data_IF_006487785614
#
_entry.id   IF_006487785614
#
_cell.length_a   1.000
_cell.length_b   1.000
_cell.length_c   1.000
_cell.angle_alpha   90.00
_cell.angle_beta   90.00
_cell.angle_gamma   90.00
#
_symmetry.space_group_name_H-M   'P 1'
#
loop_
_entity.id
_entity.type
_entity.pdbx_description
1 polymer ?
#
# COMPACT_ATOMS: atom_id res chain seq x y z
N UNK A 1 38.84 2.86 -6.06
CA UNK A 1 38.13 3.93 -5.60
C UNK A 1 37.82 4.92 -6.46
N UNK A 2 36.88 4.37 -7.33
CA UNK A 2 36.60 5.11 -8.94
C UNK A 2 35.30 4.77 -9.60
N UNK A 3 34.27 4.10 -9.01
CA UNK A 3 32.99 4.05 -9.74
C UNK A 3 31.80 4.68 -8.93
N UNK A 4 31.90 4.57 -7.16
CA UNK A 4 30.35 5.75 -7.13
C UNK A 4 30.29 7.37 -7.03
N UNK A 5 30.96 7.43 -7.79
CA UNK A 5 30.89 9.27 -8.01
C UNK A 5 30.45 9.15 -9.55
N UNK A 6 29.82 8.23 -10.44
CA UNK A 6 28.72 8.81 -11.68
C UNK A 6 27.62 8.32 -12.03
N UNK A 7 26.90 7.80 -10.70
CA UNK A 7 25.50 7.48 -10.79
C UNK A 7 24.77 8.21 -10.05
N UNK A 8 25.40 9.20 -9.90
CA UNK A 8 24.59 10.50 -8.98
C UNK A 8 24.15 11.70 -10.81
N UNK A 9 25.02 11.70 -11.18
CA UNK A 9 24.73 13.02 -12.54
C UNK A 9 23.37 13.10 -13.07
N UNK A 10 22.94 11.81 -12.76
CA UNK A 10 21.68 11.39 -14.02
C UNK A 10 20.36 11.58 -13.55
N UNK A 11 19.93 11.31 -12.12
CA UNK A 11 18.76 11.11 -11.33
C UNK A 11 18.48 12.77 -10.90
N UNK A 12 17.62 13.54 -12.06
CA UNK A 12 17.29 15.08 -11.95
C UNK A 12 16.18 15.13 -12.09
N UNK A 13 15.05 15.21 -10.65
CA UNK A 13 13.82 15.64 -11.19
C UNK A 13 13.89 16.65 -11.68
N UNK A 14 12.20 16.55 -12.55
CA UNK A 14 12.32 17.88 -13.31
C UNK A 14 11.05 18.74 -13.36
N UNK A 15 10.29 17.67 -12.12
CA UNK A 15 8.41 18.03 -11.51
C UNK A 15 7.40 17.60 -12.69
N UNK A 16 6.08 17.40 -12.11
CA UNK A 16 5.21 17.01 -13.17
C UNK A 16 5.17 17.29 -13.85
N UNK A 17 4.78 19.12 -14.06
CA UNK A 17 4.48 19.49 -15.62
C UNK A 17 5.64 19.71 -16.44
N UNK A 18 6.93 18.83 -16.36
CA UNK A 18 8.09 18.70 -16.85
C UNK A 18 8.31 17.52 -17.35
N UNK A 19 7.43 16.20 -16.78
CA UNK A 19 8.05 14.62 -16.64
C UNK A 19 7.07 14.25 -18.35
N UNK A 20 7.86 13.83 -19.06
CA UNK A 20 7.71 13.17 -20.16
C UNK A 20 7.19 11.80 -19.83
N UNK A 21 6.32 11.19 -19.66
CA UNK A 21 5.87 9.92 -19.70
C UNK A 21 6.37 9.55 -20.58
N UNK A 22 7.05 7.95 -20.33
CA UNK A 22 7.14 6.90 -21.59
C UNK A 22 6.78 5.47 -20.69
N UNK A 23 6.13 4.49 -21.42
CA UNK A 23 6.53 3.49 -20.79
C UNK A 23 7.41 2.69 -21.86
N UNK A 24 8.60 2.24 -21.50
CA UNK A 24 9.52 0.99 -22.35
C UNK A 24 9.01 0.00 -22.69
N UNK A 25 8.22 -0.59 -21.71
CA UNK A 25 7.74 -1.55 -21.68
C UNK A 25 8.95 -2.47 -21.25
N UNK A 26 9.99 -2.61 -19.88
CA UNK A 26 11.35 -2.83 -19.75
C UNK A 26 11.10 -4.10 -18.57
N UNK A 27 10.13 -4.51 -17.56
CA UNK A 27 9.92 -5.47 -16.96
C UNK A 27 10.38 -5.85 -17.13
N UNK A 28 11.72 -7.31 -16.11
CA UNK A 28 12.62 -8.15 -16.41
C UNK A 28 11.99 -9.40 -16.08
N UNK A 29 10.83 -9.57 -15.44
CA UNK A 29 9.80 -10.78 -15.25
C UNK A 29 8.48 -9.81 -15.49
N UNK A 30 7.65 -10.66 -15.73
CA UNK A 30 6.16 -10.59 -16.11
C UNK A 30 5.13 -10.46 -14.59
N UNK A 31 4.86 -9.67 -14.58
CA UNK A 31 4.13 -9.28 -13.25
C UNK A 31 2.78 -8.94 -13.69
N UNK A 32 1.71 -9.82 -13.08
CA UNK A 32 0.61 -10.07 -13.21
C UNK A 32 -0.66 -8.51 -12.39
N UNK A 33 -0.48 -8.78 -11.11
CA UNK A 33 -0.92 -7.61 -10.27
C UNK A 33 -0.81 -7.91 -8.84
N UNK A 34 -0.73 -6.87 -8.02
CA UNK A 34 -0.86 -7.24 -6.58
C UNK A 34 -1.68 -8.13 -6.17
N UNK A 35 -0.62 -9.00 -5.08
CA UNK A 35 -1.43 -10.48 -4.53
C UNK A 35 -1.94 -10.44 -3.58
N UNK A 36 -1.15 -9.63 -2.33
CA UNK A 36 -1.18 -9.43 -0.98
C UNK A 36 -0.77 -8.40 -0.30
N UNK A 37 -0.95 -8.00 1.19
CA UNK A 37 0.08 -7.35 1.70
C UNK A 37 0.02 -7.94 3.02
N UNK A 38 1.20 -8.03 3.71
CA UNK A 38 1.06 -9.15 4.98
C UNK A 38 2.09 -8.06 5.38
N UNK A 39 1.32 -7.51 7.11
CA UNK A 39 1.42 -6.75 8.04
C UNK A 39 2.06 -8.07 9.50
N UNK A 40 3.42 -7.37 9.76
CA UNK A 40 3.72 -8.12 11.03
C UNK A 40 3.39 -7.72 12.17
N UNK A 41 2.60 -7.73 12.78
CA UNK A 41 2.14 -7.41 14.41
C UNK A 41 2.52 -7.98 15.31
N UNK A 42 2.23 -8.00 16.57
CA UNK A 42 2.34 -8.29 17.99
C UNK A 42 1.13 -9.06 18.64
N UNK A 43 0.16 -8.93 18.25
CA UNK A 43 -1.09 -9.86 17.97
C UNK A 43 -2.16 -9.82 16.59
N UNK A 44 -1.99 -10.80 15.53
CA UNK A 44 -2.78 -10.99 14.57
C UNK A 44 -3.90 -10.60 14.91
N UNK A 45 -4.84 -11.18 15.85
CA UNK A 45 -6.30 -11.53 16.35
C UNK A 45 -7.05 -10.24 15.70
N UNK A 46 -6.17 -9.61 17.07
CA UNK A 46 -6.85 -8.09 17.60
C UNK A 46 -6.54 -6.95 15.75
N UNK A 47 -5.47 -6.95 15.35
CA UNK A 47 -5.23 -6.40 13.91
C UNK A 47 -6.15 -6.64 12.86
N UNK A 48 -6.16 -8.15 12.47
CA UNK A 48 -7.24 -8.81 11.80
C UNK A 48 -8.50 -8.33 12.16
N UNK A 49 -8.96 -8.43 13.10
CA UNK A 49 -10.28 -7.86 13.29
C UNK A 49 -10.82 -6.72 13.30
N UNK A 50 -9.83 -6.12 13.93
CA UNK A 50 -9.58 -4.41 14.11
C UNK A 50 -10.00 -4.19 12.72
N UNK A 51 -9.23 -4.36 11.41
CA UNK A 51 -9.07 -4.23 9.94
C UNK A 51 -10.17 -4.43 9.29
N UNK A 52 -10.67 -5.75 9.84
CA UNK A 52 -11.89 -6.52 8.93
C UNK A 52 -12.94 -5.30 9.73
N UNK A 53 -13.49 -5.13 10.60
CA UNK A 53 -14.73 -4.09 10.95
C UNK A 53 -14.83 -3.23 10.72
N UNK A 54 -13.26 -2.07 10.47
CA UNK A 54 -13.08 -0.97 9.89
C UNK A 54 -12.77 -0.98 8.71
N UNK A 55 -12.56 -2.04 8.37
CA UNK A 55 -12.36 -1.65 6.57
C UNK A 55 -13.25 -2.74 5.85
N UNK A 56 -14.58 -3.53 6.66
CA UNK A 56 -15.82 -4.17 5.77
C UNK A 56 -14.80 -5.33 5.24
N UNK A 57 -13.92 -6.10 5.83
CA UNK A 57 -13.19 -7.42 5.03
C UNK A 57 -13.16 -8.15 6.06
N UNK A 58 -14.21 -9.23 5.30
CA UNK A 58 -14.17 -10.82 6.17
C UNK A 58 -12.85 -11.37 5.95
N UNK A 59 -12.86 -11.58 7.51
CA UNK A 59 -11.41 -12.92 7.77
C UNK A 59 -11.91 -14.16 7.13
N UNK A 60 -11.20 -14.75 5.62
CA UNK A 60 -11.69 -15.28 4.52
C UNK A 60 -10.73 -17.06 4.91
N UNK A 61 -9.50 -16.40 5.56
CA UNK A 61 -8.59 -17.80 5.50
C UNK A 61 -7.83 -17.36 6.97
N UNK A 62 -7.02 -18.52 7.43
CA UNK A 62 -6.49 -18.45 8.41
C UNK A 62 -5.25 -19.87 8.56
N UNK A 63 -3.98 -19.32 9.25
CA UNK A 63 -2.67 -20.55 9.32
C UNK A 63 -2.63 -19.91 10.26
N UNK A 64 -3.30 -21.36 11.54
CA UNK A 64 -2.67 -20.73 13.44
C UNK A 64 -2.76 -22.40 13.73
N UNK A 65 -2.59 -22.24 15.37
CA UNK A 65 -2.64 -23.60 15.98
C UNK A 65 -3.84 -24.39 15.59
N UNK A 66 -5.16 -24.26 15.25
CA UNK A 66 -6.37 -24.81 14.69
C UNK A 66 -6.10 -25.29 13.34
N UNK A 67 -4.43 -24.78 12.54
CA UNK A 67 -4.63 -25.58 11.60
C UNK A 67 -3.57 -26.18 11.45
N UNK A 68 -2.47 -26.58 12.52
CA UNK A 68 -1.35 -27.07 12.89
C UNK A 68 -0.16 -26.54 12.94
N UNK A 69 -0.50 -24.93 12.40
CA UNK A 69 1.07 -24.27 12.45
C UNK A 69 1.15 -23.44 13.83
N UNK A 70 2.27 -24.17 14.17
CA UNK A 70 2.93 -23.39 15.88
C UNK A 70 4.28 -22.74 15.48
N UNK A 71 3.96 -22.15 14.41
CA UNK A 71 5.17 -21.12 14.25
C UNK A 71 4.28 -19.77 14.61
N UNK A 72 3.38 -19.21 13.98
CA UNK A 72 2.69 -17.93 13.79
C UNK A 72 0.94 -18.07 13.24
N UNK A 73 0.45 -17.43 14.18
CA UNK A 73 -1.16 -17.24 13.87
C UNK A 73 -1.07 -16.20 12.73
N UNK A 74 -1.43 -16.58 11.54
CA UNK A 74 -2.09 -15.83 9.86
C UNK A 74 -3.13 -15.55 9.90
N UNK A 75 -3.61 -14.66 9.75
CA UNK A 75 -5.19 -14.36 9.30
C UNK A 75 -5.90 -13.63 7.87
N UNK A 76 -5.92 -14.11 6.80
CA UNK A 76 -6.17 -13.26 5.65
C UNK A 76 -7.45 -12.72 5.89
N UNK A 77 -7.56 -11.73 5.31
CA UNK A 77 -8.54 -10.60 5.06
C UNK A 77 -8.85 -10.34 3.29
N UNK A 78 -9.85 -10.32 2.99
CA UNK A 78 -10.28 -9.85 1.87
C UNK A 78 -11.50 -9.33 1.44
N UNK A 79 -11.47 -8.11 0.10
CA UNK A 79 -13.01 -7.38 0.13
C UNK A 79 -12.02 -7.34 -1.58
N UNK A 80 -13.33 -8.10 -2.14
CA UNK A 80 -13.04 -7.88 -3.94
C UNK A 80 -11.45 -9.11 -4.12
N UNK A 81 -10.59 -8.33 -5.17
CA UNK A 81 -9.37 -9.03 -5.00
C UNK A 81 -8.25 -8.19 -3.86
N UNK A 82 -8.32 -7.37 -2.90
CA UNK A 82 -7.46 -6.74 -1.86
C UNK A 82 -7.90 -7.60 -0.88
N UNK A 83 -6.06 -8.06 -0.51
CA UNK A 83 -5.73 -9.19 0.22
C UNK A 83 -5.34 -8.69 1.43
N UNK A 84 -5.42 -8.96 2.55
CA UNK A 84 -4.41 -8.56 3.89
C UNK A 84 -4.31 -9.19 4.82
N UNK A 85 -3.11 -9.94 4.75
CA UNK A 85 -2.29 -11.03 6.10
C UNK A 85 -1.94 -10.29 6.68
N UNK A 86 -2.52 -10.52 8.48
CA UNK A 86 -1.84 -9.86 9.71
C UNK A 86 -1.24 -11.36 10.39
N UNK A 87 -0.02 -11.28 10.39
CA UNK A 87 0.94 -12.30 11.12
C UNK A 87 1.65 -12.01 12.48
N UNK A 88 1.93 -12.79 13.71
CA UNK A 88 2.33 -12.97 14.69
C UNK A 88 2.81 -14.20 14.82
N UNK A 89 3.81 -14.15 15.70
CA UNK A 89 4.62 -15.35 16.36
C UNK A 89 4.03 -15.92 17.72
N UNK A 90 4.08 -17.32 17.90
CA UNK A 90 3.78 -17.21 19.08
C UNK A 90 5.11 -17.44 19.92
N UNK A 91 5.02 -18.52 20.83
CA UNK A 91 5.92 -18.50 21.76
C UNK A 91 7.07 -19.63 21.43
N UNK A 92 7.89 -19.44 20.78
CA UNK A 92 9.12 -20.47 19.94
C UNK A 92 8.98 -21.78 20.95
N UNK A 93 8.54 -21.79 22.36
CA UNK A 93 8.90 -23.16 22.99
C UNK A 93 7.53 -23.91 22.57
N UNK A 94 6.78 -23.66 21.77
CA UNK A 94 5.50 -24.46 21.10
C UNK A 94 5.69 -24.97 19.84
N UNK A 95 7.05 -24.77 19.36
CA UNK A 95 7.32 -25.48 18.43
C UNK A 95 8.64 -26.01 18.72
N UNK A 96 9.08 -26.22 20.21
CA UNK A 96 10.95 -26.45 20.37
C UNK A 96 10.60 -28.32 20.54
N UNK A 97 9.55 -29.19 20.03
CA UNK A 97 9.38 -30.52 20.05
C UNK A 97 8.98 -30.98 19.02
N UNK A 98 9.34 -30.96 17.71
CA UNK A 98 9.10 -31.37 16.39
C UNK A 98 8.87 -30.68 14.41
N UNK A 99 9.20 -31.11 13.94
CA UNK A 99 9.06 -30.48 12.58
C UNK A 99 7.82 -29.51 12.25
N UNK A 100 8.27 -28.43 12.53
CA UNK A 100 7.17 -27.28 12.84
C UNK A 100 6.74 -26.52 11.76
N UNK A 101 5.84 -26.85 10.83
CA UNK A 101 5.65 -25.76 9.34
C UNK A 101 4.82 -25.21 9.84
N UNK A 102 5.63 -23.90 9.16
CA UNK A 102 5.14 -22.62 8.78
C UNK A 102 4.74 -22.43 7.98
N UNK A 103 3.01 -22.17 7.33
CA UNK A 103 2.64 -22.18 6.42
C UNK A 103 3.47 -21.06 5.60
N UNK A 104 3.87 -19.96 5.82
CA UNK A 104 5.14 -18.94 5.17
C UNK A 104 6.41 -19.32 5.65
N UNK A 105 6.81 -19.87 4.97
CA UNK A 105 8.42 -20.46 5.26
C UNK A 105 9.86 -19.60 5.52
N UNK A 106 8.79 -17.68 5.01
CA UNK A 106 9.66 -16.90 5.57
C UNK A 106 9.37 -16.27 6.96
N UNK A 107 8.86 -16.77 8.03
CA UNK A 107 8.57 -16.29 8.88
C UNK A 107 9.44 -16.62 9.85
N UNK A 108 10.39 -15.67 10.73
CA UNK A 108 11.32 -15.76 11.30
C UNK A 108 10.55 -15.04 12.68
N UNK A 109 10.56 -16.28 13.80
CA UNK A 109 9.70 -15.23 15.00
C UNK A 109 10.69 -14.19 15.77
N UNK A 110 11.84 -13.99 16.05
CA UNK A 110 12.57 -13.42 16.21
C UNK A 110 13.00 -11.58 15.36
N UNK A 111 12.61 -11.88 14.35
CA UNK A 111 12.50 -10.91 13.13
C UNK A 111 11.43 -10.03 13.60
N UNK A 112 10.09 -11.08 13.39
CA UNK A 112 8.67 -10.86 13.47
C UNK A 112 8.42 -9.63 15.00
N UNK A 113 9.05 -10.07 16.11
CA UNK A 113 9.34 -9.45 17.09
C UNK A 113 10.22 -8.06 16.73
N UNK A 114 11.72 -8.69 16.36
CA UNK A 114 12.07 -7.30 16.17
C UNK A 114 11.63 -6.03 15.64
N UNK A 115 10.65 -6.75 14.41
CA UNK A 115 10.37 -5.43 13.34
C UNK A 115 8.75 -5.04 14.37
N UNK A 116 8.35 -5.62 14.74
CA UNK A 116 7.16 -5.09 15.92
C UNK A 116 6.95 -4.26 16.64
N UNK A 117 8.58 -4.38 17.34
CA UNK A 117 8.75 -3.63 18.52
C UNK A 117 9.86 -2.24 17.90
N UNK A 118 10.67 -2.44 16.92
CA UNK A 118 11.04 -0.90 16.23
C UNK A 118 10.19 -0.53 15.26
N UNK A 119 9.18 -0.84 14.76
CA UNK A 119 8.15 -0.22 13.98
C UNK A 119 6.73 0.17 14.58
N UNK A 120 6.55 -1.19 15.36
CA UNK A 120 4.86 -1.19 15.92
C UNK A 120 3.70 -1.94 15.15
N UNK A 121 2.93 -1.35 14.73
CA UNK A 121 1.99 -1.93 13.38
C UNK A 121 2.36 -1.81 12.40
N UNK A 122 3.19 -2.78 11.53
CA UNK A 122 3.68 -2.22 10.19
C UNK A 122 3.57 -2.95 8.90
N UNK A 123 3.76 -2.56 7.60
CA UNK A 123 3.67 -3.83 6.27
C UNK A 123 5.27 -4.48 6.75
N UNK A 124 5.05 -5.88 6.25
CA UNK A 124 6.90 -6.51 6.21
C UNK A 124 7.06 -6.72 4.61
N UNK A 125 5.80 -7.39 4.06
CA UNK A 125 5.39 -7.96 2.79
C UNK A 125 4.72 -7.36 1.34
N UNK A 126 4.90 -6.81 0.51
CA UNK A 126 4.13 -6.24 -0.55
C UNK A 126 4.61 -7.39 -1.39
N UNK A 127 3.50 -8.26 -1.85
CA UNK A 127 3.18 -9.32 -2.56
C UNK A 127 3.01 -8.81 -3.92
N UNK A 128 3.74 -9.34 -4.52
CA UNK A 128 2.91 -9.51 -6.52
C UNK A 128 2.97 -10.96 -6.80
N UNK A 129 1.85 -10.76 -7.36
CA UNK A 129 1.77 -12.22 -8.53
C UNK A 129 2.27 -12.06 -9.62
N UNK A 130 3.40 -13.05 -9.48
CA UNK A 130 4.50 -13.37 -11.01
C UNK A 130 3.90 -14.02 -11.58
N UNK A 131 4.35 -14.21 -13.19
CA UNK A 131 4.47 -15.61 -13.75
C UNK A 131 5.17 -16.76 -13.54
N UNK A 132 6.06 -16.29 -12.96
CA UNK A 132 7.15 -17.36 -12.16
C UNK A 132 8.11 -17.08 -11.14
N UNK A 133 8.03 -17.06 -9.85
CA UNK A 133 8.46 -16.63 -8.63
C UNK A 133 10.42 -16.61 -8.77
N UNK A 134 11.03 -17.86 -9.01
CA UNK A 134 12.07 -18.30 -9.53
C UNK A 134 12.57 -17.82 -10.59
N UNK A 135 11.85 -17.26 -11.52
CA UNK A 135 12.43 -16.52 -12.52
C UNK A 135 12.48 -15.62 -12.18
N UNK A 136 11.25 -14.85 -11.86
CA UNK A 136 11.65 -13.11 -10.70
C UNK A 136 12.34 -12.70 -9.71
N UNK A 137 12.92 -13.83 -8.76
CA UNK A 137 13.93 -14.27 -8.16
C UNK A 137 15.38 -13.48 -8.79
N UNK A 138 15.67 -15.02 -9.92
CA UNK A 138 16.99 -15.05 -10.39
C UNK A 138 17.13 -13.62 -11.34
N UNK A 139 15.80 -13.21 -11.67
CA UNK A 139 15.88 -11.85 -12.79
C UNK A 139 16.37 -10.71 -12.11
N UNK A 140 15.83 -10.88 -10.97
CA UNK A 140 16.24 -9.40 -9.85
C UNK A 140 17.35 -9.64 -8.75
N UNK A 141 17.71 -10.96 -8.48
CA UNK A 141 19.37 -10.74 -7.91
C UNK A 141 20.01 -10.48 -8.85
N UNK A 142 20.42 -11.23 -10.19
CA UNK A 142 21.14 -10.75 -11.22
C UNK A 142 21.24 -9.32 -11.37
N UNK A 143 20.35 -8.93 -10.98
CA UNK A 143 20.03 -6.90 -11.34
C UNK A 143 20.28 -5.98 -10.03
N UNK A 144 20.91 -6.86 -8.94
CA UNK A 144 21.83 -6.35 -7.77
C UNK A 144 20.56 -5.95 -6.75
N UNK A 145 19.16 -6.89 -6.53
CA UNK A 145 17.90 -6.58 -5.41
C UNK A 145 18.95 -7.33 -4.52
N UNK A 146 19.02 -7.49 -3.48
CA UNK A 146 19.33 -8.14 -2.03
C UNK A 146 18.28 -9.06 -1.90
N UNK A 147 18.50 -10.29 -1.83
CA UNK A 147 17.83 -11.57 -1.70
C UNK A 147 18.14 -11.82 0.23
N UNK A 148 16.19 -12.21 0.07
CA UNK A 148 15.84 -12.16 1.33
C UNK A 148 15.38 -13.67 1.48
N UNK A 149 14.35 -14.38 0.80
CA UNK A 149 14.43 -15.78 0.54
C UNK A 149 14.67 -16.14 -1.06
N UNK A 150 14.90 -17.21 -1.00
CA UNK A 150 15.43 -18.29 -2.50
C UNK A 150 14.09 -18.90 -2.41
N UNK A 151 13.87 -19.06 -3.76
CA UNK A 151 12.33 -19.27 -4.23
C UNK A 151 12.35 -20.85 -3.59
N UNK A 152 11.07 -21.19 -2.75
CA UNK A 152 10.40 -22.37 -2.59
C UNK A 152 9.01 -22.97 -3.66
N UNK A 153 9.18 -24.10 -3.73
CA UNK A 153 7.78 -24.58 -4.65
C UNK A 153 7.18 -25.30 -3.08
N UNK A 154 5.90 -24.10 -2.99
CA UNK A 154 5.42 -24.51 -1.48
C UNK A 154 4.25 -25.21 -2.00
N UNK A 155 3.55 -26.49 -1.24
CA UNK A 155 2.69 -27.83 -1.67
C UNK A 155 2.77 -28.43 -3.01
N UNK A 156 4.26 -28.09 -3.60
CA UNK A 156 4.65 -28.48 -5.09
C UNK A 156 3.90 -27.76 -6.21
N UNK A 157 3.11 -26.69 -5.57
CA UNK A 157 2.16 -25.46 -7.00
C UNK A 157 2.28 -24.16 -6.45
N UNK A 158 2.89 -23.52 -5.42
CA UNK A 158 2.88 -22.55 -5.39
C UNK A 158 4.45 -21.60 -5.52
N UNK A 159 4.66 -21.40 -6.08
CA UNK A 159 6.06 -20.85 -6.03
C UNK A 159 6.19 -19.51 -5.30
N UNK A 160 7.42 -19.28 -4.65
CA UNK A 160 7.03 -17.98 -3.80
C UNK A 160 9.17 -17.42 -3.06
N UNK A 161 9.18 -16.50 -3.45
CA UNK A 161 10.42 -15.93 -3.10
C UNK A 161 10.18 -14.34 -2.41
N UNK A 162 11.59 -13.86 -2.13
CA UNK A 162 11.49 -12.38 -1.25
C UNK A 162 13.31 -11.92 -1.83
N UNK A 163 12.49 -10.73 -1.74
CA UNK A 163 13.81 -9.52 -2.59
C UNK A 163 13.77 -8.56 -1.05
N UNK A 164 14.48 -7.96 -0.92
CA UNK A 164 14.28 -6.52 -0.18
C UNK A 164 14.17 -5.31 -0.50
N UNK A 165 13.26 -4.69 -0.11
CA UNK A 165 12.55 -3.79 -0.87
C UNK A 165 12.97 -2.44 -0.76
N UNK A 166 12.51 -2.07 0.40
CA UNK A 166 13.05 -0.66 1.09
C UNK A 166 13.05 -0.83 2.41
N UNK A 167 14.19 -0.47 3.70
CA UNK A 167 14.33 -0.74 4.77
C UNK A 167 14.19 -2.44 5.48
N UNK A 168 13.21 -2.13 6.25
CA UNK A 168 12.97 -3.75 6.55
C UNK A 168 11.59 -4.47 5.88
N UNK A 169 11.14 -3.78 4.95
CA UNK A 169 10.63 -4.27 3.70
C UNK A 169 11.03 -5.04 2.63
N UNK A 170 10.13 -6.17 2.58
CA UNK A 170 10.24 -7.34 1.34
C UNK A 170 9.27 -6.99 -0.49
N UNK A 171 9.46 -7.22 -1.08
CA UNK A 171 8.92 -7.49 -1.96
C UNK A 171 9.03 -8.77 -2.44
N UNK A 172 7.53 -9.55 -2.22
CA UNK A 172 7.49 -10.94 -2.02
C UNK A 172 7.01 -11.36 -3.75
N UNK A 173 7.42 -12.51 -4.17
CA UNK A 173 7.05 -13.11 -5.62
C UNK A 173 6.62 -14.20 -5.23
N UNK A 174 4.63 -14.69 -5.85
CA UNK A 174 4.15 -15.50 -5.89
C UNK A 174 3.62 -16.39 -6.94
N UNK A 175 3.87 -16.94 -7.63
CA UNK A 175 3.07 -17.81 -8.84
C UNK A 175 2.53 -18.87 -8.68
N UNK A 176 1.66 -19.17 -9.45
CA UNK A 176 0.66 -20.61 -9.37
C UNK A 176 1.06 -21.18 -10.81
N UNK A 177 1.02 -22.75 -10.90
CA UNK A 177 1.34 -23.86 -12.10
C UNK A 177 0.01 -23.74 -12.55
N UNK A 178 -1.11 -23.46 -11.95
CA UNK A 178 -2.87 -23.27 -12.59
C UNK A 178 -2.98 -21.90 -12.17
N UNK A 179 -3.10 -21.78 -13.66
CA UNK A 179 -3.71 -20.32 -13.82
C UNK A 179 -4.61 -19.97 -13.34
N UNK A 180 -5.96 -21.12 -13.22
CA UNK A 180 -7.38 -20.86 -13.06
C UNK A 180 -7.54 -20.97 -10.95
N UNK A 181 -6.27 -21.00 -11.00
CA UNK A 181 -6.63 -20.50 -8.94
C UNK A 181 -7.35 -19.73 -8.20
N UNK A 182 -7.64 -18.86 -9.32
CA UNK A 182 -8.76 -17.80 -8.36
C UNK A 182 -9.93 -18.25 -8.34
N UNK A 183 -9.95 -18.84 -8.91
CA UNK A 183 -11.41 -19.72 -9.46
C UNK A 183 -11.62 -20.82 -8.50
N UNK A 184 -10.38 -21.20 -7.16
CA UNK A 184 -11.29 -22.63 -5.82
C UNK A 184 -11.26 -22.05 -4.92
N UNK A 185 -12.41 -22.24 -4.46
CA UNK A 185 -12.74 -22.11 -3.26
C UNK A 185 -11.85 -22.59 -1.85
N UNK A 186 -10.80 -23.27 -2.09
CA UNK A 186 -10.07 -23.75 -0.71
C UNK A 186 -8.76 -23.18 -0.53
N UNK A 187 -8.54 -22.22 0.53
CA UNK A 187 -7.35 -21.07 0.41
C UNK A 187 -6.01 -21.74 0.19
N UNK A 188 -5.98 -22.97 0.67
CA UNK A 188 -4.66 -23.84 0.30
C UNK A 188 -4.27 -23.65 -0.80
N UNK A 189 -5.21 -23.85 -1.76
CA UNK A 189 -5.08 -23.29 -3.34
C UNK A 189 -4.98 -22.14 -4.01
N UNK A 190 -5.92 -21.29 -3.74
CA UNK A 190 -5.90 -19.83 -4.30
C UNK A 190 -5.20 -19.13 -3.24
N UNK A 191 -4.65 -18.92 -2.37
CA UNK A 191 -4.02 -18.40 -1.35
C UNK A 191 -2.24 -19.12 -1.54
N UNK A 192 -2.18 -19.75 0.00
CA UNK A 192 -0.93 -20.44 0.14
C UNK A 192 -0.92 -21.59 0.88
N UNK A 193 -0.76 -22.68 0.13
CA UNK A 193 -0.52 -23.86 1.01
C UNK A 193 -0.73 -23.97 2.65
N UNK A 194 -1.02 -24.82 3.87
CA UNK A 194 -0.78 -24.83 4.57
C UNK A 194 -2.28 -23.56 5.18
N UNK A 195 -2.98 -22.60 4.61
CA UNK A 195 -3.70 -21.70 4.87
C UNK A 195 -5.58 -22.73 4.52
N UNK A 196 -6.37 -22.50 5.75
CA UNK A 196 -7.26 -23.14 5.73
C UNK A 196 -8.74 -21.87 5.54
N UNK A 197 -9.96 -22.31 4.86
CA UNK A 197 -11.19 -21.63 5.08
C UNK A 197 -11.61 -20.84 6.88
N UNK A 198 -11.70 -19.69 6.89
CA UNK A 198 -12.09 -19.34 7.94
C UNK A 198 -13.43 -19.02 7.94
N UNK A 199 -14.75 -19.49 9.22
CA UNK A 199 -15.60 -18.94 9.18
C UNK A 199 -15.80 -17.44 9.68
N UNK A 200 -16.15 -16.49 8.88
CA UNK A 200 -15.99 -14.91 8.98
C UNK A 200 -16.88 -15.16 10.76
N UNK A 201 -16.06 -14.11 11.31
CA UNK A 201 -16.55 -14.08 12.49
C UNK A 201 -17.97 -12.87 12.67
N UNK A 202 -17.87 -12.30 10.90
CA UNK A 202 -18.72 -11.20 11.14
C UNK A 202 -19.35 -11.21 9.90
N UNK A 203 -20.51 -12.00 9.21
CA UNK A 203 -20.49 -12.90 7.98
C UNK A 203 -21.19 -11.22 7.33
N UNK A 204 -21.02 -11.43 6.14
CA UNK A 204 -21.70 -10.33 5.06
C UNK A 204 -21.06 -9.01 4.98
N UNK A 205 -20.01 -9.02 6.06
CA UNK A 205 -18.83 -7.67 5.29
C UNK A 205 -18.20 -7.38 4.70
N UNK A 206 -19.51 -6.08 3.80
CA UNK A 206 -18.37 -5.70 2.64
C UNK A 206 -18.64 -4.27 2.49
N UNK A 207 -17.91 -3.47 2.38
CA UNK A 207 -18.43 -1.88 1.91
C UNK A 207 -17.84 -1.26 1.04
N UNK A 208 -17.55 -1.78 0.03
CA UNK A 208 -17.53 -1.62 -1.51
C UNK A 208 -15.95 -1.45 -1.69
N UNK A 209 -14.55 -2.33 -1.07
CA UNK A 209 -13.55 -2.14 -1.47
C UNK A 209 -12.85 -2.77 -2.16
N UNK A 210 -12.11 -2.95 -3.24
CA UNK A 210 -11.86 -4.27 -3.85
C UNK A 210 -10.42 -4.74 -4.90
N UNK A 211 -9.67 -3.56 -4.33
CA UNK A 211 -8.48 -3.85 -4.94
C UNK A 211 -7.40 -2.57 -4.33
N UNK A 212 -6.23 -3.07 -4.07
CA UNK A 212 -4.89 -1.90 -3.99
C UNK A 212 -4.64 -1.25 -5.40
N UNK A 213 -4.78 -0.02 -5.27
CA UNK A 213 -3.75 0.83 -6.33
C UNK A 213 -2.74 0.85 -6.29
N UNK A 214 -2.18 1.44 -4.87
CA UNK A 214 -0.70 1.28 -4.90
C UNK A 214 -0.12 1.66 -3.69
N UNK A 215 1.19 1.29 -3.29
CA UNK A 215 1.81 1.11 -2.33
C UNK A 215 2.89 2.32 -2.36
N UNK A 216 2.51 2.89 -1.31
CA UNK A 216 3.67 4.19 -0.45
C UNK A 216 4.54 3.60 -0.19
N UNK A 217 6.28 3.65 -0.25
CA UNK A 217 7.19 3.61 0.84
C UNK A 217 8.03 5.29 1.09
N UNK A 218 8.31 5.34 2.26
CA UNK A 218 8.86 6.37 2.79
C UNK A 218 10.36 6.28 2.77
N UNK A 219 11.55 6.66 2.42
CA UNK A 219 13.00 6.28 2.21
C UNK A 219 13.51 7.86 2.13
N UNK A 220 14.86 7.90 3.25
CA UNK A 220 15.35 8.72 3.42
C UNK A 220 16.04 9.90 2.27
N UNK A 221 16.59 8.54 1.12
CA UNK A 221 16.96 9.31 -0.30
C UNK A 221 16.61 8.76 -1.62
N UNK A 222 15.82 9.44 -2.39
CA UNK A 222 15.02 9.05 -2.92
C UNK A 222 15.81 8.48 -4.44
N UNK A 223 16.90 8.90 -5.12
CA UNK A 223 17.58 8.59 -5.95
C UNK A 223 18.45 7.67 -6.05
N UNK A 224 19.03 7.02 -4.95
CA UNK A 224 19.21 5.39 -4.67
C UNK A 224 18.19 4.89 -4.49
N UNK A 225 16.70 4.92 -3.59
CA UNK A 225 16.07 3.90 -3.94
C UNK A 225 15.41 3.65 -4.84
N UNK A 226 14.70 4.44 -5.94
CA UNK A 226 14.45 4.40 -6.99
C UNK A 226 15.40 3.93 -7.84
N UNK A 227 16.58 4.29 -8.38
CA UNK A 227 17.71 3.82 -9.11
C UNK A 227 17.45 1.76 -8.53
N UNK A 228 17.96 1.32 -7.01
CA UNK A 228 17.79 -0.20 -6.95
C UNK A 228 16.50 -0.74 -7.26
N UNK A 229 15.61 0.18 -7.09
CA UNK A 229 13.96 -0.87 -7.55
C UNK A 229 13.77 -0.56 -8.90
N UNK A 230 14.25 0.00 -9.84
CA UNK A 230 13.83 0.42 -11.11
C UNK A 230 15.03 -0.56 -11.83
N UNK A 231 16.18 -0.82 -11.19
CA UNK A 231 17.33 -1.66 -11.80
C UNK A 231 17.08 -3.19 -11.82
N UNK A 232 16.62 -3.39 -10.82
CA UNK A 232 15.99 -5.33 -10.21
C UNK A 232 14.93 -5.15 -10.65
N UNK A 233 14.10 -4.44 -10.87
CA UNK A 233 12.21 -4.93 -11.55
C UNK A 233 12.24 -4.92 -13.37
N UNK A 234 12.96 -3.65 -13.53
CA UNK A 234 12.28 -2.86 -14.74
C UNK A 234 11.30 -2.01 -14.87
N UNK A 235 10.78 -1.78 -14.08
CA UNK A 235 9.65 -1.19 -13.52
C UNK A 235 9.80 0.56 -14.09
N UNK A 236 9.36 1.23 -14.76
CA UNK A 236 9.29 2.76 -15.55
C UNK A 236 8.95 3.91 -14.68
N UNK A 237 9.49 4.84 -14.65
CA UNK A 237 9.08 6.30 -13.77
C UNK A 237 7.56 6.35 -14.63
N UNK A 238 6.31 6.11 -13.97
CA UNK A 238 5.09 6.76 -14.62
C UNK A 238 4.92 7.75 -14.12
N UNK A 239 5.10 8.73 -13.21
CA UNK A 239 5.09 9.91 -12.78
C UNK A 239 6.32 10.86 -11.25
N UNK A 240 6.10 11.84 -11.65
CA UNK A 240 6.99 12.43 -10.36
C UNK A 240 6.64 13.71 -10.14
N UNK A 241 6.52 14.04 -8.82
CA UNK A 241 6.54 15.52 -7.76
C UNK A 241 7.73 15.85 -7.30
N UNK A 242 7.89 17.41 -7.17
CA UNK A 242 8.65 17.84 -6.46
C UNK A 242 7.94 18.73 -5.48
N UNK A 243 8.63 19.08 -4.39
CA UNK A 243 8.72 19.81 -3.05
C UNK A 243 7.51 21.62 -3.94
N UNK A 244 7.74 21.37 -5.16
CA UNK A 244 7.32 22.96 -5.68
C UNK A 244 5.80 22.33 -6.24
N UNK A 245 5.65 20.78 -6.52
CA UNK A 245 4.79 20.28 -7.59
C UNK A 245 3.36 20.55 -5.89
N UNK A 246 4.01 19.68 -4.95
CA UNK A 246 2.94 19.12 -3.58
C UNK A 246 3.27 19.45 -2.54
N UNK A 247 4.23 20.44 -2.13
CA UNK A 247 4.62 21.64 -0.95
C UNK A 247 3.70 22.50 -0.86
N UNK A 248 3.65 22.55 0.71
CA UNK A 248 3.19 23.75 1.05
C UNK A 248 3.91 24.72 1.25
N UNK A 249 3.58 26.32 1.69
CA UNK A 249 4.71 27.40 2.40
C UNK A 249 5.89 26.45 3.54
N UNK A 250 5.24 25.67 4.25
CA UNK A 250 5.67 25.13 5.36
C UNK A 250 6.69 23.69 5.39
N UNK A 251 5.99 22.89 4.58
CA UNK A 251 6.58 21.81 3.97
C UNK A 251 6.58 21.19 2.74
N UNK A 252 7.50 19.91 2.59
CA UNK A 252 7.38 19.42 1.12
C UNK A 252 8.03 17.89 1.50
N UNK A 253 7.68 17.24 -0.15
CA UNK A 253 7.93 16.19 -0.37
C UNK A 253 8.56 15.81 -1.92
N UNK A 254 9.59 14.52 -2.09
CA UNK A 254 9.64 14.64 -3.30
C UNK A 254 9.19 13.42 -3.47
N UNK A 255 8.59 12.90 -4.79
CA UNK A 255 7.99 11.70 -4.76
C UNK A 255 7.88 11.22 -6.19
N UNK A 256 8.72 10.05 -6.77
CA UNK A 256 8.50 9.09 -8.09
C UNK A 256 7.80 7.42 -7.78
N UNK A 257 6.75 8.08 -9.03
CA UNK A 257 6.04 6.61 -8.81
C UNK A 257 6.85 5.50 -9.88
N UNK A 258 7.00 4.34 -9.53
CA UNK A 258 6.98 3.29 -10.35
C UNK A 258 6.40 2.46 -10.92
N UNK A 259 5.77 2.02 -11.85
CA UNK A 259 5.19 1.29 -12.78
C UNK A 259 5.35 -0.03 -12.95
N UNK A 260 5.34 -1.33 -13.07
CA UNK A 260 5.27 -2.38 -13.72
C UNK A 260 4.66 -2.31 -15.50
N UNK A 261 4.70 -3.09 -16.20
CA UNK A 261 4.50 -3.11 -17.75
C UNK A 261 3.30 -2.52 -17.97
N UNK A 262 2.10 -3.16 -17.38
CA UNK A 262 0.53 -3.09 -17.42
C UNK A 262 0.29 -1.87 -16.94
N UNK A 263 0.88 -1.29 -15.85
CA UNK A 263 0.60 -0.10 -15.28
C UNK A 263 -0.67 -0.18 -14.05
N UNK A 264 -0.71 -1.45 -13.77
CA UNK A 264 -1.43 -1.91 -12.66
C UNK A 264 -0.75 -2.42 -11.05
N UNK A 265 0.67 -2.56 -10.86
CA UNK A 265 1.40 -2.29 -9.85
C UNK A 265 1.90 -1.02 -9.89
N UNK A 266 1.88 -0.19 -8.66
CA UNK A 266 2.27 1.19 -8.60
C UNK A 266 2.60 1.22 -7.08
N UNK A 267 3.98 2.01 -7.29
CA UNK A 267 4.91 1.57 -6.34
C UNK A 267 6.21 3.38 -5.89
N UNK A 268 5.28 4.32 -5.42
CA UNK A 268 5.50 5.26 -5.25
C UNK A 268 6.81 5.60 -4.43
N UNK A 269 7.69 6.40 -3.94
CA UNK A 269 8.63 6.40 -3.24
C UNK A 269 8.69 7.58 -2.82
N UNK A 270 8.64 7.91 -1.90
CA UNK A 270 8.89 9.60 -1.02
C UNK A 270 9.99 9.96 -0.45
N UNK A 271 10.95 10.91 -0.78
CA UNK A 271 11.79 11.52 0.34
C UNK A 271 11.23 12.62 0.90
N UNK A 272 12.09 13.00 2.28
CA UNK A 272 11.85 14.33 2.76
C UNK A 272 12.44 15.82 1.91
N UNK A 273 11.96 16.32 2.47
CA UNK A 273 12.95 18.19 1.60
C UNK A 273 13.07 18.43 2.80
N UNK A 274 14.21 18.96 3.28
CA UNK A 274 14.92 19.52 4.55
C UNK A 274 14.96 20.83 3.92
N UNK A 275 14.83 21.87 5.14
CA UNK A 275 15.23 23.21 5.26
C UNK A 275 14.07 23.98 4.89
N UNK A 276 12.71 23.18 5.24
CA UNK A 276 11.87 23.96 5.38
C UNK A 276 10.76 24.65 6.40
N UNK A 277 10.27 25.68 6.63
CA UNK A 277 9.73 26.21 8.17
C UNK A 277 8.97 24.81 9.02
N UNK A 278 8.52 24.08 8.83
CA UNK A 278 8.06 23.06 9.28
C UNK A 278 8.72 21.69 8.91
N UNK A 279 8.65 20.82 9.95
CA UNK A 279 9.29 19.12 9.60
C UNK A 279 8.89 18.79 8.45
N UNK A 280 9.16 18.27 7.53
CA UNK A 280 8.74 16.74 6.74
C UNK A 280 7.55 15.74 7.22
N UNK A 281 6.43 15.80 6.83
CA UNK A 281 5.86 14.93 7.40
C UNK A 281 6.47 13.27 7.11
N UNK A 282 7.76 13.38 6.01
CA UNK A 282 8.07 12.28 5.18
C UNK A 282 8.92 12.06 6.80
N UNK A 283 9.94 13.36 6.94
CA UNK A 283 10.77 12.64 8.03
C UNK A 283 10.12 12.55 9.65
N UNK A 284 9.48 13.07 9.91
CA UNK A 284 8.23 12.25 10.57
C UNK A 284 8.10 11.43 11.06
N UNK A 285 7.79 10.99 9.93
CA UNK A 285 7.62 9.27 9.46
C UNK A 285 8.68 8.42 9.70
N UNK A 286 10.02 8.66 9.17
CA UNK A 286 11.27 8.07 8.92
C UNK A 286 11.90 7.93 10.73
N UNK A 287 11.56 9.25 11.63
CA UNK A 287 11.91 8.87 12.94
C UNK A 287 11.28 8.13 13.96
N UNK A 288 9.66 8.05 13.78
CA UNK A 288 8.57 7.30 14.61
C UNK A 288 8.67 5.97 14.18
N UNK A 289 8.55 5.46 12.86
CA UNK A 289 9.33 4.24 12.16
C UNK A 289 10.36 3.43 11.91
N UNK A 290 11.82 4.62 13.05
CA UNK A 290 13.14 3.93 13.04
C UNK A 290 13.27 3.82 11.57
N UNK A 291 13.36 4.52 10.47
CA UNK A 291 13.80 4.13 8.95
C UNK A 291 12.67 3.95 7.99
N UNK A 292 12.98 3.77 6.96
CA UNK A 292 12.48 3.43 5.60
C UNK A 292 11.24 2.57 6.04
N UNK A 293 9.98 2.89 5.35
CA UNK A 293 8.63 1.57 5.26
C UNK A 293 7.67 2.05 4.87
N UNK A 294 6.10 1.02 4.59
CA UNK A 294 5.71 1.66 3.67
C UNK A 294 4.82 2.68 4.67
N UNK A 295 4.50 4.13 4.05
CA UNK A 295 3.62 5.20 4.39
C UNK A 295 2.10 4.82 4.82
N UNK A 296 1.52 4.67 3.18
CA UNK A 296 0.28 4.16 2.70
C UNK A 296 0.08 3.26 1.94
N UNK A 297 -1.19 2.49 1.98
CA UNK A 297 -2.13 1.78 0.88
C UNK A 297 -3.18 2.33 0.23
N UNK A 298 -3.47 2.64 -0.68
CA UNK A 298 -4.24 3.20 -1.56
C UNK A 298 -5.65 2.23 -1.87
N UNK A 299 -6.77 1.80 -1.32
CA UNK A 299 -7.60 1.34 -1.82
C UNK A 299 -9.19 1.62 -2.51
N UNK A 300 -8.99 0.93 -4.08
CA UNK A 300 -9.77 1.55 -4.65
C UNK A 300 -11.37 0.70 -4.00
N UNK A 301 -12.14 1.73 -4.03
CA UNK A 301 -14.05 1.32 -3.84
C UNK A 301 -14.34 1.94 -5.65
N UNK A 302 -15.35 1.39 -5.47
CA UNK A 302 -16.34 1.40 -7.08
C UNK A 302 -17.70 1.83 -6.57
N UNK A 303 -17.53 2.44 -4.77
CA UNK A 303 -18.52 3.32 -4.68
C UNK A 303 -17.96 4.33 -3.26
N UNK A 304 -17.10 4.97 -3.48
CA UNK A 304 -16.59 5.60 -1.89
C UNK A 304 -17.51 5.60 -1.24
N UNK A 305 -18.65 6.77 -1.46
CA UNK A 305 -19.57 7.23 -1.05
C UNK A 305 -20.00 6.33 0.15
N UNK A 306 -20.31 5.10 -0.51
CA UNK A 306 -21.18 3.90 0.35
C UNK A 306 -20.15 3.62 1.52
N UNK A 307 -18.69 3.47 1.00
CA UNK A 307 -17.49 2.76 1.85
C UNK A 307 -17.83 4.18 2.56
N UNK A 308 -17.68 5.21 2.48
CA UNK A 308 -16.67 5.92 3.77
C UNK A 308 -17.85 6.15 4.26
N UNK A 309 -19.35 6.13 3.88
CA UNK A 309 -20.14 6.06 4.71
C UNK A 309 -20.49 4.99 5.82
N UNK A 310 -20.09 3.52 5.37
CA UNK A 310 -19.94 2.54 6.35
C UNK A 310 -18.66 2.45 7.55
N UNK A 311 -17.59 2.99 6.93
CA UNK A 311 -16.48 2.77 7.79
C UNK A 311 -16.49 4.30 8.91
N UNK A 312 -16.86 5.88 8.33
CA UNK A 312 -17.65 6.31 9.73
C UNK A 312 -18.48 6.33 10.45
N UNK A 313 -19.22 4.94 10.00
CA UNK A 313 -20.32 4.81 10.98
C UNK A 313 -19.77 4.03 12.51
N UNK A 314 -18.26 3.36 11.70
CA UNK A 314 -17.35 2.46 12.51
C UNK A 314 -16.05 3.10 13.26
N UNK A 315 -15.93 4.52 12.82
CA UNK A 315 -14.68 4.85 13.51
C UNK A 315 -14.53 5.17 15.06
N UNK A 316 -15.98 5.44 15.72
CA UNK A 316 -16.17 5.31 16.77
C UNK A 316 -16.61 4.23 18.15
N UNK A 317 -16.20 3.02 17.31
CA UNK A 317 -16.59 1.97 18.22
C UNK A 317 -15.64 0.33 17.44
N UNK A 318 -14.08 1.54 17.41
CA UNK A 318 -13.08 0.81 17.16
C UNK A 318 -12.94 -0.02 15.42
N UNK A 319 -13.28 1.35 14.74
CA UNK A 319 -13.12 1.49 13.46
C UNK A 319 -11.64 2.52 13.01
N UNK A 320 -11.94 3.04 11.80
CA UNK A 320 -10.55 4.28 11.95
C UNK A 320 -11.43 5.72 11.63
N UNK A 321 -10.43 6.49 11.91
CA UNK A 321 -10.83 7.96 12.09
C UNK A 321 -10.20 8.24 10.78
N UNK A 322 -10.88 9.43 10.24
CA UNK A 322 -10.38 9.94 8.94
C UNK A 322 -10.14 11.68 9.41
N UNK A 323 -8.79 11.66 8.48
CA UNK A 323 -8.06 13.11 8.02
C UNK A 323 -9.41 14.47 8.34
N UNK A 324 -8.87 15.77 8.87
CA UNK A 324 -10.20 16.66 9.27
C UNK A 324 -10.59 16.83 7.48
N UNK A 325 -12.02 17.26 7.90
CA UNK A 325 -12.39 17.81 6.18
C UNK A 325 -11.86 18.96 5.67
N UNK A 326 -11.38 19.39 4.60
CA UNK A 326 -11.01 20.32 4.10
C UNK A 326 -12.48 21.76 3.96
N UNK A 327 -12.44 22.81 4.31
CA UNK A 327 -13.15 23.95 4.92
C UNK A 327 -14.73 24.09 3.43
N UNK A 328 -15.46 24.53 3.87
CA UNK A 328 -16.30 24.45 2.89
C UNK A 328 -15.94 25.36 2.15
N UNK A 329 -15.28 26.26 1.65
CA UNK A 329 -14.65 26.82 0.19
C UNK A 329 -13.78 26.06 -0.66
N UNK A 330 -13.32 24.95 -0.29
CA UNK A 330 -12.50 23.76 -0.63
C UNK A 330 -13.80 23.15 -1.90
N UNK A 331 -14.93 22.88 -1.17
CA UNK A 331 -16.24 22.18 -2.27
C UNK A 331 -16.96 23.54 -3.13
N UNK A 332 -17.03 24.33 -2.21
CA UNK A 332 -17.83 25.72 -3.43
C UNK A 332 -16.80 25.66 -4.42
N UNK A 333 -15.46 25.74 -4.75
CA UNK A 333 -14.63 25.76 -5.67
C UNK A 333 -14.69 24.48 -6.98
N UNK A 334 -14.73 23.27 -5.88
CA UNK A 334 -15.16 21.93 -6.84
C UNK A 334 -16.03 21.73 -7.52
N UNK A 335 -16.99 22.71 -7.98
CA UNK A 335 -17.85 22.68 -8.74
C UNK A 335 -17.87 23.28 -10.01
N UNK A 336 -16.57 24.24 -9.94
CA UNK A 336 -15.64 24.79 -11.04
C UNK A 336 -14.98 23.98 -11.50
N UNK A 337 -14.17 22.75 -10.78
CA UNK A 337 -13.35 22.02 -11.16
C UNK A 337 -13.95 20.73 -12.00
N UNK A 338 -14.66 19.81 -11.51
CA UNK A 338 -15.61 18.70 -11.66
C UNK A 338 -16.82 18.65 -12.05
N UNK A 339 -17.76 19.85 -11.58
CA UNK A 339 -18.55 20.03 -12.01
C UNK A 339 -19.80 19.04 -13.10
N UNK A 340 -19.16 19.21 -14.09
CA UNK A 340 -19.12 18.28 -15.74
C UNK A 340 -18.93 16.69 -15.21
N UNK A 341 -18.55 16.27 -14.16
CA UNK A 341 -18.15 14.88 -14.13
C UNK A 341 -18.85 14.06 -12.83
N UNK A 342 -18.98 14.86 -11.56
CA UNK A 342 -20.02 15.19 -10.53
C UNK A 342 -21.13 16.12 -10.28
N UNK A 343 -22.15 15.56 -10.49
CA UNK A 343 -23.43 15.85 -9.97
C UNK A 343 -23.43 16.86 -8.37
N UNK A 344 -24.32 17.59 -8.63
CA UNK A 344 -24.47 18.77 -7.41
C UNK A 344 -24.46 18.24 -5.92
N UNK A 345 -25.34 17.01 -5.93
CA UNK A 345 -25.52 15.59 -4.77
C UNK A 345 -24.40 15.22 -4.64
N UNK A 346 -23.86 14.57 -5.32
CA UNK A 346 -22.20 14.01 -5.23
C UNK A 346 -21.26 14.96 -4.39
N UNK A 347 -21.19 16.53 -4.94
CA UNK A 347 -20.21 17.26 -4.54
C UNK A 347 -20.77 17.42 -2.82
N UNK A 348 -22.03 17.50 -2.89
CA UNK A 348 -22.40 17.98 -1.24
C UNK A 348 -22.09 16.23 -0.49
N UNK A 349 -22.09 15.03 -1.18
CA UNK A 349 -22.03 14.14 -0.56
C UNK A 349 -20.32 13.91 -0.10
N UNK A 350 -19.64 14.78 -0.90
CA UNK A 350 -17.71 14.93 -0.70
C UNK A 350 -18.25 15.68 0.60
N UNK A 351 -18.43 16.59 0.39
CA UNK A 351 -18.58 17.93 1.84
C UNK A 351 -18.68 16.70 3.09
N UNK A 352 -19.76 16.75 2.95
CA UNK A 352 -20.46 15.76 4.38
C UNK A 352 -19.06 14.79 4.62
N UNK A 353 -18.55 13.73 3.41
CA UNK A 353 -17.94 12.63 3.92
C UNK A 353 -16.24 13.06 3.90
N UNK A 354 -15.76 14.77 3.63
CA UNK A 354 -14.69 15.09 3.85
C UNK A 354 -13.80 14.19 2.28
N UNK A 355 -14.42 14.27 1.75
CA UNK A 355 -13.71 13.06 0.24
C UNK A 355 -12.75 14.83 -0.65
N UNK A 356 -11.80 14.16 -0.76
CA UNK A 356 -10.78 15.30 -1.79
C UNK A 356 -11.02 14.99 -3.53
N UNK A 357 -11.40 16.02 -4.13
CA UNK A 357 -11.44 15.43 -5.55
C UNK A 357 -10.25 16.10 -6.57
N UNK A 358 -9.93 15.42 -6.98
CA UNK A 358 -8.60 16.27 -7.96
C UNK A 358 -8.99 15.73 -9.68
N UNK A 359 -8.22 16.13 -10.62
CA UNK A 359 -8.49 15.96 -12.03
C UNK A 359 -7.58 15.73 -12.68
N UNK A 360 -7.40 15.14 -13.96
CA UNK A 360 -6.02 15.38 -14.36
C UNK A 360 -6.73 15.58 -16.04
N UNK A 361 -5.98 15.35 -16.90
CA UNK A 361 -6.46 15.30 -18.09
C UNK A 361 -7.62 14.14 -18.82
N UNK A 362 -7.36 12.72 -17.90
CA UNK A 362 -7.92 11.72 -18.26
C UNK A 362 -8.65 10.90 -17.76
N UNK A 363 -9.21 11.90 -16.25
CA UNK A 363 -10.05 11.33 -15.25
C UNK A 363 -9.80 11.60 -13.91
N UNK A 364 -10.74 11.43 -13.33
CA UNK A 364 -11.12 12.20 -11.53
C UNK A 364 -10.96 11.58 -10.81
N UNK A 365 -9.80 11.55 -9.64
CA UNK A 365 -9.53 11.16 -8.75
C UNK A 365 -10.50 11.52 -7.20
N UNK A 366 -11.26 10.74 -6.97
CA UNK A 366 -11.93 11.23 -5.54
C UNK A 366 -11.32 10.13 -4.37
N UNK A 367 -10.80 10.91 -3.31
CA UNK A 367 -9.86 10.20 -2.64
C UNK A 367 -9.98 10.76 -1.08
N UNK A 368 -10.03 9.80 -0.43
CA UNK A 368 -9.55 10.18 1.61
C UNK A 368 -8.79 9.62 2.36
N UNK A 369 -8.12 9.97 3.43
CA UNK A 369 -6.59 9.55 4.32
C UNK A 369 -7.70 9.69 5.01
N UNK A 370 -7.18 8.30 5.55
CA UNK A 370 -7.37 8.15 7.57
C UNK A 370 -6.53 8.33 8.26
N UNK A 371 -6.51 8.45 9.93
CA UNK A 371 -5.29 8.75 10.46
C UNK A 371 -4.68 7.94 10.33
N UNK A 372 -3.50 7.74 11.08
CA UNK A 372 -3.06 6.11 11.45
C UNK A 372 -3.24 5.23 11.95
N UNK A 373 -3.24 4.20 11.39
CA UNK A 373 -3.75 2.91 11.65
C UNK A 373 -3.48 2.51 12.89
N UNK A 374 -2.35 2.58 13.29
CA UNK A 374 -1.51 2.45 15.06
C UNK A 374 -1.41 3.61 15.48
N UNK A 375 -0.52 2.63 16.57
CA UNK A 375 -0.20 4.06 17.67
C UNK A 375 0.74 5.63 17.13
N UNK A 376 1.64 5.10 16.07
CA UNK A 376 2.59 5.90 15.86
C UNK A 376 1.97 6.53 14.61
N UNK A 377 1.81 8.05 13.99
CA UNK A 377 1.94 8.70 13.24
C UNK A 377 2.98 7.95 12.10
N UNK A 378 2.63 7.05 11.63
CA UNK A 378 3.75 6.40 10.63
C UNK A 378 2.36 5.73 9.02
N UNK A 379 1.75 4.81 9.55
CA UNK A 379 1.68 3.82 8.30
C UNK A 379 -0.03 4.42 8.21
N UNK A 380 -0.97 4.95 7.60
CA UNK A 380 -2.16 5.45 7.60
C UNK A 380 -2.74 4.61 5.62
N UNK A 381 -4.34 4.95 5.74
CA UNK A 381 -4.77 4.08 4.65
C UNK A 381 -5.75 5.36 3.94
N UNK A 382 -5.02 5.36 2.24
CA UNK A 382 -6.15 5.90 1.61
C UNK A 382 -6.96 5.46 0.56
N UNK A 383 -8.76 6.09 1.03
CA UNK A 383 -9.09 5.28 0.10
C UNK A 383 -9.85 5.87 -0.86
N UNK A 384 -9.80 5.58 -2.39
CA UNK A 384 -10.00 5.98 -3.52
C UNK A 384 -11.03 5.40 -4.44
N UNK A 385 -11.47 6.36 -5.52
CA UNK A 385 -12.49 5.92 -6.58
C UNK A 385 -11.79 6.82 -7.25
N UNK A 386 -11.98 5.75 -8.88
CA UNK A 386 -11.27 6.27 -9.77
C UNK A 386 -12.21 6.93 -10.92
N UNK A 387 -12.42 7.60 -11.89
CA UNK A 387 -14.16 7.94 -12.15
C UNK A 387 -12.90 8.48 -13.90
N UNK A 388 -13.51 7.78 -14.90
CA UNK A 388 -13.10 7.66 -16.22
C UNK A 388 -11.70 6.35 -17.08
N UNK A 389 -11.17 7.09 -18.15
CA UNK A 389 -10.28 6.35 -18.10
C UNK A 389 -10.39 4.92 -19.09
N UNK A 390 -11.65 4.81 -19.20
CA UNK A 390 -12.36 3.15 -19.53
C UNK A 390 -11.84 2.56 -21.03
N UNK A 391 -11.33 1.09 -21.15
CA UNK A 391 -10.65 0.83 -22.24
C UNK A 391 -10.92 -0.21 -22.30
N UNK A 392 -11.14 -0.41 -23.58
CA UNK A 392 -11.68 -1.82 -23.91
C UNK A 392 -10.13 -2.60 -25.03
N UNK A 393 -10.38 -4.01 -24.12
CA UNK A 393 -9.16 -4.84 -24.70
C UNK A 393 -9.35 -5.27 -26.70
N UNK A 394 -8.74 -6.13 -26.93
CA UNK A 394 -8.89 -7.00 -28.10
C UNK A 394 -9.91 -7.77 -28.03
N UNK A 395 -10.20 -8.60 -26.55
CA UNK A 395 -10.87 -9.03 -26.32
C UNK A 395 -12.65 -9.00 -25.85
N UNK A 396 -13.10 -7.60 -25.99
CA UNK A 396 -14.26 -6.83 -25.82
C UNK A 396 -14.06 -6.37 -23.99
N UNK A 397 -13.73 -6.74 -23.15
CA UNK A 397 -13.35 -6.95 -21.91
C UNK A 397 -12.85 -4.79 -21.67
N UNK A 398 -13.89 -4.88 -21.04
CA UNK A 398 -13.66 -3.21 -20.44
C UNK A 398 -13.03 -3.21 -19.33
N UNK A 399 -11.77 -2.16 -18.97
CA UNK A 399 -10.57 -1.85 -17.70
C UNK A 399 -10.40 -0.38 -17.61
N UNK A 400 -10.50 -0.23 -16.63
CA UNK A 400 -9.96 1.26 -16.16
C UNK A 400 -8.26 1.23 -16.19
N UNK A 401 -7.57 2.20 -17.20
CA UNK A 401 -6.56 2.33 -17.31
C UNK A 401 -5.88 2.47 -15.56
N UNK A 402 -4.49 1.89 -15.37
CA UNK A 402 -4.06 2.26 -14.41
C UNK A 402 -3.72 3.70 -13.73
N UNK A 403 -4.05 4.30 -12.51
CA UNK A 403 -3.76 5.59 -11.84
C UNK A 403 -4.45 6.85 -12.78
N UNK A 404 -5.56 6.26 -13.43
CA UNK A 404 -7.12 7.23 -14.04
C UNK A 404 -7.03 8.59 -12.95
N UNK A 405 -6.64 9.61 -13.59
CA UNK A 405 -6.95 10.59 -12.44
C UNK A 405 -5.81 11.15 -11.79
N UNK A 406 -4.73 10.78 -11.65
CA UNK A 406 -3.27 11.12 -11.48
C UNK A 406 -3.42 10.41 -10.10
N UNK A 407 -2.39 10.96 -9.20
CA UNK A 407 -2.43 10.88 -7.74
C UNK A 407 -2.53 11.64 -6.59
N UNK A 408 -3.72 12.80 -7.17
CA UNK A 408 -3.60 13.83 -6.02
C UNK A 408 -3.13 14.99 -5.80
N UNK A 409 -2.40 15.16 -7.01
CA UNK A 409 -0.86 16.30 -6.93
C UNK A 409 -1.51 17.52 -6.47
N UNK A 410 -3.18 17.77 -6.92
CA UNK A 410 -3.76 18.86 -6.54
C UNK A 410 -4.67 18.95 -5.23
N UNK A 411 -4.58 17.87 -4.24
CA UNK A 411 -4.86 17.75 -2.89
C UNK A 411 -3.68 17.52 -1.99
N UNK A 412 -2.49 17.09 -2.45
CA UNK A 412 -1.30 17.17 -1.40
C UNK A 412 -1.37 18.19 -0.85
N UNK A 413 -1.33 19.57 -0.98
CA UNK A 413 -1.44 20.93 -1.02
C UNK A 413 -2.89 21.08 0.06
N UNK A 414 -3.49 20.20 -0.34
CA UNK A 414 -4.89 20.62 0.71
C UNK A 414 -4.81 19.64 2.34
N UNK A 415 -3.95 18.51 1.65
CA UNK A 415 -3.62 17.10 2.79
C UNK A 415 -2.81 17.41 3.99
N UNK A 416 -1.71 18.06 3.15
CA UNK A 416 -0.25 18.95 4.08
C UNK A 416 -1.09 19.81 5.01
N UNK A 417 -1.91 20.60 4.38
CA UNK A 417 -2.51 21.88 5.69
C UNK A 417 -3.68 21.38 5.99
N UNK A 418 -4.08 20.08 6.30
CA UNK A 418 -5.28 19.10 6.95
C UNK A 418 -4.09 18.90 8.12
N UNK A 419 -3.19 18.28 7.90
CA UNK A 419 -1.61 17.57 8.44
C UNK A 419 -1.65 18.38 9.60
N UNK A 420 -0.97 19.52 9.46
CA UNK A 420 -0.03 20.46 10.03
C UNK A 420 -1.34 21.51 10.75
N UNK A 421 -2.33 21.62 10.51
CA UNK A 421 -3.36 21.80 11.32
C UNK A 421 -3.78 20.72 12.60
N UNK A 422 -4.08 19.35 11.94
CA UNK A 422 -4.12 18.68 12.65
C UNK A 422 -2.71 18.32 14.02
N UNK A 423 -1.88 18.63 13.43
CA UNK A 423 -0.49 18.74 14.63
C UNK A 423 -0.58 19.73 15.32
N UNK A 424 -0.95 20.71 15.11
CA UNK A 424 -0.75 22.41 15.78
C UNK A 424 -1.79 22.14 16.96
N UNK A 425 -3.11 21.02 16.77
CA UNK A 425 -4.31 20.74 17.64
C UNK A 425 -3.60 20.12 18.91
N UNK A 426 -2.78 19.44 18.75
CA UNK A 426 -2.28 18.38 19.36
C UNK A 426 -1.26 19.15 20.71
N UNK A 427 -0.48 20.19 19.65
CA UNK A 427 0.87 20.81 20.38
C UNK A 427 0.43 22.14 21.47
N UNK A 428 -1.06 22.14 21.08
CA UNK A 428 -1.74 23.07 21.74
C UNK A 428 -2.39 22.34 22.76
N UNK A 429 -2.75 21.13 22.47
CA UNK A 429 -3.43 20.67 24.21
C UNK A 429 -2.41 20.55 25.16
N UNK A 430 -1.10 19.98 24.63
CA UNK A 430 -0.14 20.02 25.33
C UNK A 430 0.25 20.93 26.08
N UNK A 431 0.14 21.99 25.63
CA UNK A 431 0.44 23.47 26.07
C UNK A 431 -0.47 24.19 27.12
N UNK A 432 -2.00 23.27 27.28
CA UNK A 432 -2.61 23.56 27.92
C UNK A 432 -2.89 22.54 29.30
N UNK A 433 -2.59 21.67 29.11
CA UNK A 433 -2.53 20.66 30.62
C UNK A 433 -0.28 20.97 30.90
#
# INVERSE_FOLDING_TARGET
>A
MGNQTQLQSDFKLVGFKNFVRTNPKSDRFQVNRFHHIEFWCTDATNAASRFSWGLGMPIVAKSDLSTGNQIHASYLLRSGDLSFLFSAPYSPSISAGGAATAAIPTFDAAACLSFAAKHGLGVRAIALEVADAEAAFRASVAHGAEPVSSPALLGGRTGFAEVRLYGDVVLRYVSYKDASHTSDTDPSRWFLPGFEASVAAFQGLDYGIRRLDHAVGNVPELAPAVSYLKNFTGFHEFAEFTAEDVGTSESGLNSVVLANNSETVLLPLNEPVYGTKRRSQIETYLEHNEGAGVQHLALVSNDIFRTLREMRKRSFVGGFEFMPSPPPTYYANLHKRAGDVLTVDQIKQCEELGILVDRDDQGTLLQIFTKPVGDRPTIFIEIIERVGCMVEDEEGKVYQKGACGGFGKGNFSELFKSIEEYEKTLLEARTKS
#
